data_IF_015105700694
#
_entry.id   IF_015105700694
#
_cell.length_a   1.000
_cell.length_b   1.000
_cell.length_c   1.000
_cell.angle_alpha   90.00
_cell.angle_beta   90.00
_cell.angle_gamma   90.00
#
_symmetry.space_group_name_H-M   'P 1'
#
loop_
_entity.id
_entity.type
_entity.pdbx_description
1 polymer ?
#
# COMPACT_ATOMS: atom_id res chain seq x y z
N UNK A 1 -8.64 -11.47 13.94
CA UNK A 1 -9.20 -10.63 12.36
C UNK A 1 -8.28 -9.50 11.96
N UNK A 2 -7.67 -9.52 11.02
CA UNK A 2 -7.13 -7.84 10.49
C UNK A 2 -8.64 -7.03 10.58
N UNK A 3 -8.42 -6.10 11.00
CA UNK A 3 -9.25 -4.94 10.49
C UNK A 3 -9.05 -4.13 9.49
N UNK A 4 -10.22 -4.97 8.83
CA UNK A 4 -9.75 -4.42 7.07
C UNK A 4 -10.45 -2.84 7.20
N UNK A 5 -10.19 -1.83 6.87
CA UNK A 5 -10.59 -0.27 6.99
C UNK A 5 -11.52 0.12 6.45
N UNK A 6 -12.37 1.12 6.69
CA UNK A 6 -13.30 1.02 5.70
C UNK A 6 -13.31 1.85 4.87
N UNK A 7 -13.91 2.00 3.56
CA UNK A 7 -13.44 2.82 2.46
C UNK A 7 -13.29 4.05 2.68
N UNK A 8 -14.31 4.83 4.11
CA UNK A 8 -14.31 5.99 3.80
C UNK A 8 -13.35 6.46 4.52
N UNK A 9 -12.28 5.52 5.69
CA UNK A 9 -11.27 5.66 6.17
C UNK A 9 -10.03 6.08 5.59
N UNK A 10 -10.01 4.87 4.83
CA UNK A 10 -9.15 4.62 3.76
C UNK A 10 -9.21 6.00 2.30
N UNK A 11 -9.97 6.59 2.26
CA UNK A 11 -9.86 7.37 1.33
C UNK A 11 -9.02 9.22 1.97
N UNK A 12 -9.52 9.01 2.95
CA UNK A 12 -8.73 10.05 4.17
C UNK A 12 -8.00 9.98 4.36
N UNK A 13 -6.94 9.11 3.99
CA UNK A 13 -5.65 8.87 4.34
C UNK A 13 -4.76 9.59 3.39
N UNK A 14 -3.47 10.05 4.29
CA UNK A 14 -2.34 10.89 3.58
C UNK A 14 -1.13 9.65 3.43
N UNK A 15 -0.58 9.87 2.53
CA UNK A 15 0.33 9.00 2.65
C UNK A 15 1.29 8.23 3.52
N UNK A 16 1.80 9.14 4.63
CA UNK A 16 2.04 8.29 5.61
C UNK A 16 1.02 7.76 6.36
N UNK A 17 -0.34 7.92 6.10
CA UNK A 17 -1.50 6.67 6.63
C UNK A 17 -0.92 5.31 6.18
N UNK A 18 -0.98 5.67 4.87
CA UNK A 18 -0.97 4.02 3.65
C UNK A 18 0.62 3.51 3.88
N UNK A 19 1.37 4.48 4.17
CA UNK A 19 2.61 3.94 4.85
C UNK A 19 2.61 3.31 6.16
N UNK A 20 1.91 3.40 7.20
CA UNK A 20 1.78 3.40 8.58
C UNK A 20 0.76 1.86 8.58
N UNK A 21 0.17 1.68 7.75
CA UNK A 21 -0.66 0.77 7.12
C UNK A 21 -0.52 -0.15 7.15
N UNK A 22 0.56 -0.53 5.96
CA UNK A 22 1.74 -1.09 5.30
C UNK A 22 2.33 -1.68 6.29
N UNK A 23 3.33 -1.07 6.77
CA UNK A 23 4.36 -0.95 7.98
C UNK A 23 3.94 -2.12 9.08
N UNK A 24 2.29 -2.14 9.67
CA UNK A 24 2.15 -2.20 10.33
C UNK A 24 1.44 -3.79 10.35
N UNK A 25 1.55 -4.26 9.05
CA UNK A 25 0.50 -5.30 8.80
C UNK A 25 1.96 -5.88 7.55
N UNK A 26 3.15 -5.71 7.76
CA UNK A 26 3.83 -5.98 7.07
C UNK A 26 4.21 -7.70 6.87
N UNK A 27 4.36 -8.18 7.93
CA UNK A 27 3.64 -9.75 8.31
C UNK A 27 3.13 -10.51 7.13
N UNK A 28 1.78 -9.65 6.34
CA UNK A 28 1.28 -10.54 5.17
C UNK A 28 2.12 -9.50 4.07
N UNK A 29 1.92 -8.15 3.44
CA UNK A 29 2.28 -7.37 2.65
C UNK A 29 4.32 -8.05 2.25
N UNK A 30 4.85 -8.44 3.02
CA UNK A 30 6.38 -8.67 2.69
C UNK A 30 7.05 -7.24 2.27
N UNK A 31 6.39 -6.02 2.48
CA UNK A 31 7.11 -5.27 1.76
C UNK A 31 8.77 -5.16 2.59
N UNK A 32 9.81 -4.69 1.98
CA UNK A 32 10.63 -4.13 2.58
C UNK A 32 11.21 -2.96 2.93
N UNK A 33 12.33 -2.02 3.63
CA UNK A 33 12.09 -0.67 3.48
C UNK A 33 12.27 -0.12 2.06
N UNK A 34 13.08 -0.49 1.18
CA UNK A 34 13.14 0.09 -0.24
C UNK A 34 11.56 0.19 -0.74
N UNK A 35 10.71 -0.81 -0.98
CA UNK A 35 9.08 -1.08 -1.01
C UNK A 35 8.54 0.09 -0.46
N UNK A 36 9.00 0.33 1.07
CA UNK A 36 8.22 0.70 1.90
C UNK A 36 8.46 2.77 1.52
N UNK A 37 9.89 2.88 1.29
CA UNK A 37 10.52 4.29 1.03
C UNK A 37 9.83 4.63 -0.31
N UNK A 38 9.70 3.76 -1.68
CA UNK A 38 9.14 4.09 -3.01
C UNK A 38 7.45 4.25 -2.46
N UNK A 39 6.70 3.43 -1.58
CA UNK A 39 5.17 3.89 -1.80
C UNK A 39 5.05 5.20 -1.12
N UNK A 40 6.03 5.99 0.27
CA UNK A 40 6.43 7.68 0.28
C UNK A 40 6.53 8.33 -0.91
N UNK A 41 8.14 8.07 -1.92
CA UNK A 41 8.30 8.51 -2.74
C UNK A 41 7.34 8.90 -4.08
N UNK A 42 6.42 8.12 -4.20
CA UNK A 42 5.45 7.78 -4.96
C UNK A 42 3.97 8.50 -4.61
N UNK A 43 3.87 9.16 -4.06
CA UNK A 43 3.05 9.97 -3.12
C UNK A 43 1.75 9.04 -2.90
N UNK A 44 2.05 8.03 -2.88
CA UNK A 44 0.94 6.65 -2.82
C UNK A 44 -0.15 7.39 -1.30
N UNK A 45 -1.41 7.64 -1.67
CA UNK A 45 -2.54 8.07 -0.73
C UNK A 45 -3.22 7.05 -0.67
N UNK A 46 -5.07 7.43 0.25
CA UNK A 46 -5.49 6.75 0.67
C UNK A 46 -6.52 6.74 -1.00
N UNK A 47 -6.89 7.96 -1.61
CA UNK A 47 -7.08 7.65 -3.04
C UNK A 47 -6.56 6.69 -4.26
N UNK A 48 -5.22 6.64 -4.24
CA UNK A 48 -4.43 5.93 -4.90
C UNK A 48 -4.11 4.67 -4.55
N UNK A 49 -4.38 4.26 -2.88
CA UNK A 49 -4.75 2.90 -2.33
C UNK A 49 -5.62 1.70 -3.15
N UNK A 50 -7.02 2.80 -2.70
CA UNK A 50 -8.19 2.59 -3.18
C UNK A 50 -8.38 1.96 -4.62
N UNK A 51 -7.92 2.56 -5.65
CA UNK A 51 -8.13 2.23 -7.14
C UNK A 51 -6.96 1.62 -7.56
N UNK A 52 -6.02 1.68 -6.88
CA UNK A 52 -4.38 0.80 -8.11
C UNK A 52 -4.94 -0.34 -8.12
N UNK A 53 -3.95 -0.95 -8.86
CA UNK A 53 -3.62 -2.54 -9.31
C UNK A 53 -2.37 -2.66 -9.74
N UNK A 54 -1.87 -3.75 -9.51
CA UNK A 54 -0.71 -4.89 -9.24
C UNK A 54 0.32 -4.42 -10.29
N UNK A 55 -0.34 -3.81 -11.97
CA UNK A 55 0.57 -3.35 -12.62
C UNK A 55 1.21 -1.91 -12.00
N UNK A 56 0.51 -1.13 -11.90
CA UNK A 56 0.69 -0.06 -11.25
C UNK A 56 1.46 0.10 -10.10
N UNK A 57 1.16 -0.51 -8.81
CA UNK A 57 2.19 -1.50 -8.16
C UNK A 57 3.64 -1.61 -8.08
N UNK A 58 4.02 -2.40 -9.55
CA UNK A 58 4.85 -2.48 -10.01
C UNK A 58 5.94 -1.73 -10.93
N UNK A 59 5.10 -0.94 -11.78
CA UNK A 59 5.88 -0.05 -12.64
C UNK A 59 5.90 1.35 -12.31
N UNK A 60 5.02 2.07 -11.45
CA UNK A 60 4.72 3.10 -10.91
C UNK A 60 5.32 3.49 -9.47
N UNK A 61 4.83 2.55 -8.61
CA UNK A 61 5.30 2.66 -7.49
C UNK A 61 6.84 1.55 -6.79
N UNK A 62 7.34 0.78 -7.91
CA UNK A 62 8.29 0.13 -7.57
C UNK A 62 8.34 -1.06 -6.55
N UNK A 63 7.38 -1.93 -6.22
CA UNK A 63 6.75 -2.85 -5.67
C UNK A 63 7.59 -3.74 -6.41
N UNK A 64 7.86 -5.09 -5.63
CA UNK A 64 7.98 -6.62 -6.27
C UNK A 64 6.55 -7.21 -6.63
N UNK A 65 6.30 -8.23 -7.65
CA UNK A 65 5.48 -8.41 -7.84
C UNK A 65 4.33 -9.42 -6.60
N UNK A 66 5.42 -10.05 -5.74
CA UNK A 66 4.52 -10.86 -4.48
C UNK A 66 4.10 -9.68 -3.79
N UNK A 67 4.69 -8.93 -3.24
CA UNK A 67 4.12 -7.64 -2.42
C UNK A 67 2.99 -7.15 -2.70
N UNK A 68 3.09 -6.90 -4.70
CA UNK A 68 2.18 -6.18 -5.26
C UNK A 68 1.03 -6.95 -4.93
N UNK A 69 1.12 -8.19 -5.56
CA UNK A 69 0.04 -8.76 -5.29
C UNK A 69 -1.15 -9.21 -3.85
N UNK A 70 -0.54 -8.60 -2.68
CA UNK A 70 -1.10 -9.14 -1.27
C UNK A 70 -1.38 -7.70 -1.04
N UNK A 71 -1.00 -6.39 -1.63
CA UNK A 71 -1.82 -5.06 -1.16
C UNK A 71 -2.64 -4.95 -2.28
N UNK A 72 -2.56 -5.54 -3.41
CA UNK A 72 -4.63 -5.66 -4.20
C UNK A 72 -5.72 -6.76 -3.84
N UNK A 73 -5.40 -7.26 -2.78
CA UNK A 73 -6.19 -8.42 -2.12
C UNK A 73 -7.09 -7.38 -0.60
N UNK A 74 -6.93 -6.47 -0.53
CA UNK A 74 -7.48 -6.07 1.02
C UNK A 74 -8.60 -5.47 0.26
#
# INVERSE_FOLDING_TARGET
MKNVPSFESVQGWSVAGVRNFLESNNSYFSLNNTELGNIENSGFNGPAFLYTNKDELVTDVGLRLGPAKNVTKI
#
